data_IF_408993906323
#
_entry.id   IF_408993906323
#
_cell.length_a   1.000
_cell.length_b   1.000
_cell.length_c   1.000
_cell.angle_alpha   90.00
_cell.angle_beta   90.00
_cell.angle_gamma   90.00
#
_symmetry.space_group_name_H-M   'P 1'
#
loop_
_entity.id
_entity.type
_entity.pdbx_description
1 polymer ?
#
# COMPACT_ATOMS: atom_id res chain seq x y z
N UNK A 1 49.11 -2.30 4.05
CA UNK A 1 48.14 -2.60 3.26
C UNK A 1 47.26 -1.24 2.77
N UNK A 2 47.00 -1.06 1.46
CA UNK A 2 46.28 -0.02 1.33
C UNK A 2 45.12 0.11 1.08
N UNK A 3 44.85 1.35 1.77
CA UNK A 3 42.88 1.52 1.81
C UNK A 3 42.60 1.90 0.69
N UNK A 4 41.21 1.66 0.33
CA UNK A 4 40.84 1.86 -1.19
C UNK A 4 39.95 2.93 -0.43
N UNK A 5 40.00 4.04 -1.57
CA UNK A 5 39.01 5.34 -1.26
C UNK A 5 37.52 4.52 -1.90
N UNK A 6 36.34 5.23 -0.91
CA UNK A 6 35.19 4.42 -1.73
C UNK A 6 34.69 5.51 -2.32
N UNK A 7 34.20 5.31 -3.51
CA UNK A 7 34.04 6.38 -4.47
C UNK A 7 31.89 6.31 -4.84
N UNK A 8 31.44 6.99 -3.87
CA UNK A 8 29.89 7.39 -3.64
C UNK A 8 29.05 7.48 -5.08
N UNK A 9 29.98 7.61 -5.74
CA UNK A 9 29.28 7.73 -7.36
C UNK A 9 28.88 6.35 -7.98
N UNK A 10 29.51 5.79 -7.66
CA UNK A 10 29.52 4.11 -8.17
C UNK A 10 28.28 3.20 -7.80
N UNK A 11 28.19 3.56 -6.21
CA UNK A 11 26.92 3.00 -5.60
C UNK A 11 25.83 2.81 -6.45
N UNK A 12 25.09 1.70 -6.90
CA UNK A 12 23.95 1.42 -8.01
C UNK A 12 22.97 2.44 -6.97
N UNK A 13 22.25 3.33 -7.65
CA UNK A 13 21.51 4.49 -6.88
C UNK A 13 20.23 3.88 -7.28
N UNK A 14 19.74 3.01 -8.10
CA UNK A 14 18.70 1.92 -8.88
C UNK A 14 18.29 1.31 -7.74
N UNK A 15 17.42 1.46 -6.58
CA UNK A 15 16.60 0.60 -5.85
C UNK A 15 15.53 -0.18 -6.63
N UNK A 16 16.11 -1.42 -6.43
CA UNK A 16 15.26 -3.11 -7.25
C UNK A 16 13.74 -2.64 -7.02
N UNK A 17 13.56 -2.67 -7.92
CA UNK A 17 12.10 -3.29 -8.04
C UNK A 17 11.23 -3.58 -6.80
N UNK A 18 10.00 -3.23 -6.31
CA UNK A 18 9.23 -3.31 -4.83
C UNK A 18 8.13 -2.68 -5.23
N UNK A 19 6.82 -3.94 -4.81
CA UNK A 19 6.09 -3.63 -4.49
C UNK A 19 5.18 -4.00 -3.14
N UNK A 20 4.64 -2.95 -2.62
CA UNK A 20 4.26 -3.32 -1.31
C UNK A 20 2.56 -3.13 -1.16
N UNK A 21 1.75 -4.07 -0.41
CA UNK A 21 0.70 -3.83 0.06
C UNK A 21 0.76 -3.37 1.12
N UNK A 22 0.00 -2.38 1.27
CA UNK A 22 0.02 -1.83 2.77
C UNK A 22 -1.52 -2.00 3.24
N UNK A 23 -1.62 -1.63 4.81
CA UNK A 23 -2.67 -1.73 5.29
C UNK A 23 -3.84 -1.29 4.27
N UNK A 24 -5.34 -1.95 4.65
CA UNK A 24 -6.40 -1.89 4.26
C UNK A 24 -6.51 -1.87 2.16
N UNK A 25 -4.98 -2.56 1.54
CA UNK A 25 -5.44 -3.07 0.60
C UNK A 25 -5.11 -2.20 -0.47
N UNK A 26 -3.90 -1.18 0.17
CA UNK A 26 -3.52 -0.20 -0.88
C UNK A 26 -2.35 -0.79 -1.35
N UNK A 27 -1.94 -0.55 -2.72
CA UNK A 27 -0.74 -1.04 -3.69
C UNK A 27 0.11 0.36 -3.69
N UNK A 28 1.66 0.03 -3.56
CA UNK A 28 2.39 0.98 -3.64
C UNK A 28 3.67 0.62 -4.12
N UNK A 29 4.02 1.05 -5.07
CA UNK A 29 4.90 0.43 -6.20
C UNK A 29 6.16 1.69 -6.30
N UNK A 30 7.18 1.50 -5.97
CA UNK A 30 8.72 2.09 -6.19
C UNK A 30 8.97 2.80 -7.68
N UNK A 31 9.43 3.68 -7.90
CA UNK A 31 10.31 4.24 -9.29
C UNK A 31 10.22 3.06 -10.10
N UNK A 32 11.35 2.00 -9.76
CA UNK A 32 11.60 1.18 -10.73
C UNK A 32 10.93 0.06 -11.12
N UNK A 33 9.70 -0.49 -10.06
CA UNK A 33 8.52 -1.24 -10.49
C UNK A 33 7.27 -0.31 -11.54
N UNK A 34 7.47 0.84 -10.71
CA UNK A 34 6.34 1.80 -11.94
C UNK A 34 6.86 1.96 -13.17
N UNK A 35 8.32 1.90 -13.41
CA UNK A 35 9.01 1.76 -14.89
C UNK A 35 8.58 0.49 -15.42
N UNK A 36 8.54 -0.48 -14.87
CA UNK A 36 8.47 -1.70 -15.66
C UNK A 36 7.17 -2.04 -15.93
N UNK A 37 6.03 -1.34 -15.68
CA UNK A 37 4.91 -1.04 -16.50
C UNK A 37 4.44 0.46 -16.86
N UNK A 38 5.77 0.84 -17.85
CA UNK A 38 5.80 1.94 -18.34
C UNK A 38 5.74 3.13 -18.06
N UNK A 39 5.59 2.95 -16.52
CA UNK A 39 5.09 4.55 -15.63
C UNK A 39 3.69 4.60 -16.20
N UNK A 40 2.84 3.65 -16.24
CA UNK A 40 1.31 3.79 -16.50
C UNK A 40 0.51 5.05 -15.62
N UNK A 41 -0.55 5.44 -16.21
CA UNK A 41 -1.09 6.40 -14.99
C UNK A 41 -2.68 5.63 -14.81
N UNK A 42 -2.96 4.31 -15.21
CA UNK A 42 -4.16 3.61 -15.12
C UNK A 42 -3.33 2.10 -15.75
N UNK A 43 -3.97 1.05 -14.50
CA UNK A 43 -3.49 -0.53 -14.54
C UNK A 43 -4.69 -1.45 -14.55
N UNK A 44 -4.62 -2.48 -14.83
CA UNK A 44 -5.16 -3.33 -14.82
C UNK A 44 -4.86 -4.30 -13.68
N UNK A 45 -6.04 -4.81 -12.72
CA UNK A 45 -5.29 -5.54 -11.60
C UNK A 45 -5.99 -6.72 -11.66
N UNK A 46 -5.15 -7.86 -12.00
CA UNK A 46 -5.31 -9.28 -12.73
C UNK A 46 -5.13 -10.18 -11.23
N UNK A 47 -5.69 -11.43 -10.93
CA UNK A 47 -5.40 -11.95 -10.02
C UNK A 47 -5.51 -13.89 -10.60
N UNK A 48 -4.65 -14.57 -10.53
CA UNK A 48 -4.40 -15.85 -10.76
C UNK A 48 -4.76 -16.70 -9.07
N UNK A 49 -5.63 -17.55 -9.43
CA UNK A 49 -6.39 -18.17 -8.19
C UNK A 49 -5.44 -19.37 -7.65
N UNK A 50 -5.08 -19.83 -9.37
CA UNK A 50 -4.57 -21.24 -8.58
C UNK A 50 -2.68 -21.36 -8.20
N UNK A 51 -2.18 -20.13 -8.71
CA UNK A 51 -1.08 -19.81 -8.24
C UNK A 51 -0.83 -18.78 -7.23
N UNK A 52 -1.36 -18.26 -6.75
CA UNK A 52 -2.18 -16.80 -5.74
C UNK A 52 -1.11 -15.91 -6.55
N UNK A 53 -1.17 -15.66 -7.46
CA UNK A 53 -0.39 -14.68 -7.82
C UNK A 53 -1.49 -13.61 -8.35
N UNK A 54 -0.78 -12.30 -7.85
CA UNK A 54 -1.16 -10.82 -8.71
C UNK A 54 -1.07 -10.36 -9.55
N UNK A 55 -1.58 -9.56 -10.37
CA UNK A 55 -0.67 -9.32 -11.32
C UNK A 55 -0.96 -7.60 -11.94
N UNK A 56 -0.36 -6.72 -12.27
CA UNK A 56 -0.43 -5.13 -12.81
C UNK A 56 -0.22 -4.96 -14.22
N UNK A 57 -1.34 -4.87 -14.86
CA UNK A 57 -1.01 -4.65 -16.15
C UNK A 57 -1.67 -3.30 -16.95
N UNK A 58 -0.54 -2.54 -17.72
CA UNK A 58 -0.91 -1.02 -18.25
C UNK A 58 -2.45 -1.30 -19.17
N UNK A 59 -3.32 -0.38 -18.76
CA UNK A 59 -4.32 -0.58 -19.30
C UNK A 59 -5.02 1.04 -19.87
N UNK A 60 -6.08 1.07 -20.68
CA UNK A 60 -6.02 2.16 -21.23
C UNK A 60 -7.44 2.80 -20.45
N UNK A 61 -7.77 4.07 -19.86
CA UNK A 61 -8.51 5.24 -19.31
C UNK A 61 -9.80 4.33 -19.40
N UNK A 62 -10.05 4.07 -20.51
CA UNK A 62 -11.65 3.96 -21.19
C UNK A 62 -12.36 2.45 -20.62
N UNK A 63 -10.98 1.50 -20.38
CA UNK A 63 -11.64 0.19 -19.61
C UNK A 63 -12.43 0.37 -18.36
N UNK A 64 -13.35 -0.13 -18.22
CA UNK A 64 -14.19 -0.24 -17.26
C UNK A 64 -13.29 -0.62 -16.00
N UNK A 65 -12.63 -1.69 -15.98
CA UNK A 65 -11.60 -2.02 -15.02
C UNK A 65 -10.33 -1.13 -14.22
N UNK A 66 -10.40 -0.59 -15.29
CA UNK A 66 -8.89 0.79 -14.80
C UNK A 66 -8.95 0.86 -14.08
N UNK A 67 -7.86 0.97 -12.59
CA UNK A 67 -7.15 1.80 -12.04
C UNK A 67 -5.90 2.46 -11.95
N UNK A 68 -6.69 4.00 -11.69
CA UNK A 68 -5.60 5.07 -11.15
C UNK A 68 -4.53 4.85 -10.52
N UNK A 69 -3.48 5.08 -11.14
CA UNK A 69 -2.01 4.67 -10.87
C UNK A 69 -1.76 6.76 -10.29
N UNK A 70 -1.79 6.86 -8.75
CA UNK A 70 -1.39 8.36 -8.34
C UNK A 70 -0.02 8.34 -8.16
N UNK A 71 0.53 9.20 -8.07
CA UNK A 71 1.64 9.71 -7.49
C UNK A 71 1.38 10.18 -5.82
N UNK A 72 2.17 9.42 -4.93
CA UNK A 72 1.92 9.49 -3.47
C UNK A 72 3.01 10.84 -2.75
N UNK A 73 3.98 11.11 -3.76
CA UNK A 73 4.41 12.40 -3.02
C UNK A 73 4.54 13.55 -4.35
N UNK A 74 4.44 14.76 -3.88
CA UNK A 74 4.52 16.29 -4.38
C UNK A 74 6.20 16.86 -4.15
N UNK A 75 7.03 15.80 -3.13
CA UNK A 75 8.29 16.53 -2.83
C UNK A 75 8.75 14.88 -2.75
N UNK A 76 9.96 14.54 -3.70
CA UNK A 76 10.82 12.90 -3.62
C UNK A 76 10.37 12.22 -4.81
N UNK A 77 11.28 11.25 -4.76
CA UNK A 77 11.06 9.89 -6.12
C UNK A 77 9.83 9.39 -5.95
N UNK A 78 8.89 9.69 -6.73
CA UNK A 78 7.91 9.55 -6.43
C UNK A 78 7.33 7.55 -6.14
N UNK A 79 6.57 7.72 -5.47
CA UNK A 79 5.94 6.34 -5.31
C UNK A 79 4.50 6.60 -6.00
N UNK A 80 4.25 5.21 -6.68
CA UNK A 80 3.16 5.19 -7.72
C UNK A 80 1.94 4.17 -6.57
N UNK A 81 0.67 4.87 -6.20
CA UNK A 81 -0.28 4.40 -5.61
C UNK A 81 -1.53 3.94 -6.17
N UNK A 82 -2.06 2.87 -5.86
CA UNK A 82 -3.07 2.07 -6.56
C UNK A 82 -4.51 1.95 -5.23
N UNK A 83 -5.01 2.04 -5.61
CA UNK A 83 -6.41 1.74 -4.38
C UNK A 83 -7.14 0.62 -4.98
N UNK A 84 -6.72 -0.67 -4.02
CA UNK A 84 -6.73 -1.93 -4.49
C UNK A 84 -7.60 -2.56 -3.54
N UNK A 85 -8.48 -1.79 -2.42
CA UNK A 85 -8.75 -2.19 -1.15
C UNK A 85 -10.29 -3.37 -1.98
N UNK A 86 -10.74 -2.77 -2.94
CA UNK A 86 -11.90 -3.99 -3.33
C UNK A 86 -11.35 -5.36 -4.16
N UNK A 87 -9.89 -5.38 -4.46
CA UNK A 87 -9.29 -5.84 -5.03
C UNK A 87 -9.02 -7.12 -4.25
N UNK A 88 -8.14 -6.29 -3.29
CA UNK A 88 -7.67 -7.10 -1.89
C UNK A 88 -8.50 -8.34 -1.00
N UNK A 89 -10.14 -7.12 -0.59
CA UNK A 89 -10.95 -7.63 0.16
C UNK A 89 -11.41 -9.04 -0.84
N UNK A 90 -12.33 -9.21 -2.51
CA UNK A 90 -12.49 -9.66 -2.83
C UNK A 90 -11.72 -10.96 -3.24
N UNK A 91 -10.60 -10.87 -3.16
CA UNK A 91 -9.49 -12.09 -3.37
C UNK A 91 -9.23 -12.35 -2.01
N UNK A 92 -8.99 -12.01 -1.13
CA UNK A 92 -8.71 -12.72 0.15
C UNK A 92 -7.66 -12.33 0.23
N UNK A 93 -6.84 -11.49 0.17
CA UNK A 93 -5.40 -11.55 0.35
C UNK A 93 -4.93 -10.14 1.51
N UNK A 94 -4.50 -11.45 1.90
CA UNK A 94 -3.98 -10.61 3.47
C UNK A 94 -3.17 -9.44 3.68
N UNK A 95 -4.10 -8.04 3.80
CA UNK A 95 -3.81 -6.94 4.08
C UNK A 95 -3.65 -6.04 5.70
N UNK A 96 -3.49 -7.25 6.82
CA UNK A 96 -3.72 -6.51 7.89
C UNK A 96 -2.21 -5.98 8.43
N UNK A 97 -0.93 -6.53 7.86
CA UNK A 97 0.22 -5.71 7.78
C UNK A 97 0.66 -5.13 6.61
N UNK A 98 1.62 -4.57 6.50
CA UNK A 98 2.47 -3.63 5.23
C UNK A 98 3.16 -5.10 4.63
N UNK A 99 3.66 -5.00 3.30
CA UNK A 99 4.27 -6.32 3.78
C UNK A 99 4.89 -6.09 2.09
N UNK A 100 6.23 -6.25 2.02
CA UNK A 100 6.82 -5.86 0.56
C UNK A 100 7.19 -6.80 -0.13
N UNK A 101 6.77 -6.84 -1.48
CA UNK A 101 7.40 -7.99 -2.23
C UNK A 101 8.43 -7.60 -3.79
N UNK A 102 9.59 -8.49 -4.00
CA UNK A 102 9.90 -7.97 -4.97
C UNK A 102 9.26 -9.07 -6.36
N UNK A 103 8.55 -7.75 -7.32
CA UNK A 103 8.11 -8.28 -8.67
C UNK A 103 8.81 -9.27 -9.31
N UNK A 104 8.06 -9.54 -10.21
CA UNK A 104 8.61 -10.27 -11.92
C UNK A 104 7.72 -10.27 -13.01
N UNK A 105 8.28 -9.69 -13.60
CA UNK A 105 7.55 -9.47 -15.12
C UNK A 105 7.10 -10.94 -16.08
N UNK A 106 5.93 -11.15 -16.26
CA UNK A 106 5.47 -11.89 -16.87
C UNK A 106 4.71 -11.37 -17.89
N UNK A 107 4.98 -11.69 -19.29
CA UNK A 107 3.51 -11.51 -20.46
C UNK A 107 3.49 -10.02 -20.22
N UNK A 108 4.45 -8.97 -20.13
CA UNK A 108 3.95 -8.01 -19.86
C UNK A 108 3.41 -7.13 -18.63
N UNK A 109 2.86 -7.93 -17.67
CA UNK A 109 2.61 -7.89 -16.78
C UNK A 109 3.55 -8.22 -15.41
N UNK A 110 3.38 -7.00 -14.49
CA UNK A 110 3.68 -7.20 -13.36
C UNK A 110 3.00 -7.56 -12.21
N UNK A 111 4.35 -8.88 -12.27
CA UNK A 111 3.94 -10.05 -11.39
C UNK A 111 4.26 -9.94 -9.85
N UNK A 112 3.39 -10.31 -8.75
CA UNK A 112 3.44 -10.43 -7.11
C UNK A 112 3.00 -11.93 -6.80
N UNK A 113 4.09 -13.01 -6.58
CA UNK A 113 3.65 -14.00 -5.99
C UNK A 113 3.57 -14.19 -4.49
N UNK A 114 2.33 -14.32 -3.94
CA UNK A 114 1.52 -14.29 -2.82
C UNK A 114 1.96 -15.47 -2.01
N UNK A 115 2.31 -16.30 -2.64
CA UNK A 115 2.78 -17.87 -1.65
C UNK A 115 3.99 -17.66 -1.11
N UNK A 116 4.90 -16.72 -1.53
CA UNK A 116 6.34 -15.97 -0.90
C UNK A 116 5.64 -14.95 0.21
N UNK A 117 6.48 -15.00 1.63
CA UNK A 117 6.01 -14.57 2.40
C UNK A 117 7.03 -13.34 2.31
N UNK A 118 6.25 -12.18 2.17
CA UNK A 118 6.39 -10.64 1.89
C UNK A 118 7.03 -9.98 2.95
N UNK A 119 7.99 -9.18 2.73
CA UNK A 119 9.14 -8.85 4.15
C UNK A 119 7.81 -7.64 4.41
N UNK A 120 8.15 -8.03 6.33
CA UNK A 120 7.19 -6.87 6.88
C UNK A 120 7.68 -5.48 7.02
N UNK A 121 6.95 -4.64 7.01
CA UNK A 121 7.13 -3.51 7.19
C UNK A 121 6.99 -2.90 7.68
N UNK A 122 7.05 -2.50 9.54
CA UNK A 122 6.76 -1.97 10.35
C UNK A 122 7.12 -0.20 10.00
N UNK A 123 6.03 0.50 10.68
CA UNK A 123 6.41 2.09 10.52
C UNK A 123 6.67 2.36 11.72
N UNK A 124 7.72 3.20 12.07
CA UNK A 124 7.82 3.72 13.30
C UNK A 124 6.65 4.62 13.94
N UNK A 125 5.36 4.52 13.28
CA UNK A 125 4.47 4.97 13.75
C UNK A 125 4.00 4.16 14.83
N UNK A 126 3.72 2.78 14.83
CA UNK A 126 3.45 2.02 15.56
C UNK A 126 3.73 2.31 17.02
N UNK A 127 4.80 3.54 17.28
CA UNK A 127 5.04 3.45 18.67
C UNK A 127 4.14 4.55 19.28
N UNK A 128 3.44 5.58 18.35
CA UNK A 128 2.20 6.29 18.79
C UNK A 128 1.09 5.93 18.95
N UNK A 129 0.69 4.93 18.84
CA UNK A 129 -0.39 4.91 19.21
C UNK A 129 -0.64 3.45 20.83
N UNK A 130 0.42 3.16 21.07
CA UNK A 130 0.19 2.39 22.53
C UNK A 130 0.41 3.27 23.70
N UNK A 131 -0.14 4.57 23.22
CA UNK A 131 -0.39 5.36 24.66
C UNK A 131 -1.96 5.71 24.94
N UNK A 132 -2.86 5.21 24.29
CA UNK A 132 -4.35 5.49 24.29
C UNK A 132 -4.84 4.33 24.41
N UNK A 133 -5.07 3.57 25.65
CA UNK A 133 -6.46 2.31 25.97
C UNK A 133 -6.46 2.85 27.48
N UNK A 134 -8.35 2.48 27.65
CA UNK A 134 -9.20 3.43 27.86
C UNK A 134 -9.53 3.07 29.47
N UNK A 135 -10.57 4.12 29.95
CA UNK A 135 -11.28 4.01 31.14
C UNK A 135 -13.13 4.21 30.84
N UNK A 136 -13.95 3.47 31.16
CA UNK A 136 -14.48 2.33 31.08
C UNK A 136 -16.15 3.95 31.60
N UNK A 137 -17.03 3.61 30.43
CA UNK A 137 -18.42 3.25 30.80
C UNK A 137 -19.11 3.26 32.53
N UNK A 138 -20.62 4.47 32.23
CA UNK A 138 -21.84 3.50 33.09
C UNK A 138 -22.11 4.71 34.41
N UNK A 139 -22.97 5.25 34.91
CA UNK A 139 -24.29 4.50 34.54
C UNK A 139 -25.08 5.80 35.17
N UNK A 140 -26.36 5.99 34.51
CA UNK A 140 -28.07 6.80 35.02
C UNK A 140 -27.89 7.45 36.55
N UNK A 141 -28.55 8.79 36.61
CA UNK A 141 -29.37 9.25 37.27
C UNK A 141 -30.54 9.96 36.35
N UNK A 142 -31.53 10.00 36.69
CA UNK A 142 -32.93 10.88 35.24
C UNK A 142 -34.06 11.01 36.76
N UNK A 143 -35.06 12.02 36.85
CA UNK A 143 -35.04 12.92 36.35
C UNK A 143 -35.27 14.04 38.02
N UNK A 144 -36.14 15.24 36.88
CA UNK A 144 -37.49 15.79 37.66
C UNK A 144 -37.10 17.12 37.76
N UNK A 145 -38.18 17.89 36.19
CA UNK A 145 -39.55 18.66 36.50
C UNK A 145 -39.33 19.80 37.23
N UNK A 146 -39.16 21.38 36.73
CA UNK A 146 -40.10 22.22 37.44
C UNK A 146 -40.06 23.31 36.21
N UNK A 147 -41.02 23.40 35.58
CA UNK A 147 -41.40 25.16 34.78
C UNK A 147 -42.45 25.21 35.80
N UNK A 148 -42.20 27.16 36.19
CA UNK A 148 -42.95 28.37 35.00
C UNK A 148 -42.45 29.49 35.12
N UNK A 149 -42.59 30.31 34.48
CA UNK A 149 -43.22 31.07 33.98
C UNK A 149 -42.72 32.41 33.53
N UNK A 150 -43.42 32.98 32.54
CA UNK A 150 -43.11 34.27 31.77
C UNK A 150 -43.00 35.64 32.49
N UNK A 151 -43.04 36.81 31.92
CA UNK A 151 -43.40 37.42 30.85
C UNK A 151 -41.79 37.39 29.33
#
# INVERSE_FOLDING_TARGET
MPFEVFNKRMTPLAKAPSVTIQKRGVISLNKAAHDLVDNAETVELLYDRDRQVMALRATDDSSPHAYAVRNGSKRGPGQAIVSATAFTAHYGIDATATRRWKPFMEDGMLCVDLTEEGTVITGNRAKTMALADPAEASADDVPTDDAPDHP
#
